data_IF_463256491955
#
_entry.id   IF_463256491955
#
_cell.length_a   1.000
_cell.length_b   1.000
_cell.length_c   1.000
_cell.angle_alpha   90.00
_cell.angle_beta   90.00
_cell.angle_gamma   90.00
#
_symmetry.space_group_name_H-M   'P 1'
#
loop_
_entity.id
_entity.type
_entity.pdbx_description
1 polymer ?
#
# COMPACT_ATOMS: atom_id res chain seq x y z
N UNK A 1 5.93 -41.54 48.39
CA UNK A 1 5.07 -40.05 48.10
C UNK A 1 5.29 -39.04 48.21
N UNK A 2 5.77 -39.17 46.34
CA UNK A 2 4.84 -38.48 45.38
C UNK A 2 5.44 -36.94 45.16
N UNK A 3 6.16 -37.07 44.46
CA UNK A 3 6.88 -35.67 43.60
C UNK A 3 6.26 -35.60 42.31
N UNK A 4 5.26 -34.36 42.84
CA UNK A 4 4.21 -33.98 41.76
C UNK A 4 4.84 -33.11 40.53
N UNK A 5 5.63 -33.56 39.77
CA UNK A 5 5.95 -32.82 38.72
C UNK A 5 4.42 -31.98 38.02
N UNK A 6 4.84 -30.63 38.41
CA UNK A 6 3.85 -29.92 37.75
C UNK A 6 4.26 -29.61 36.28
N UNK A 7 3.71 -30.35 35.70
CA UNK A 7 3.97 -29.98 33.94
C UNK A 7 2.48 -29.08 33.36
N UNK A 8 3.42 -27.77 34.34
CA UNK A 8 2.26 -26.77 32.77
C UNK A 8 2.20 -26.89 31.59
N UNK A 9 1.48 -26.93 31.44
CA UNK A 9 0.98 -26.50 29.65
C UNK A 9 1.37 -25.63 29.46
N UNK A 10 2.41 -25.87 28.59
CA UNK A 10 3.10 -24.54 28.03
C UNK A 10 2.05 -23.94 27.41
N UNK A 11 1.23 -22.97 27.44
CA UNK A 11 0.17 -22.62 26.53
C UNK A 11 0.93 -21.86 25.37
N UNK A 12 1.06 -22.22 24.07
CA UNK A 12 1.87 -21.53 23.15
C UNK A 12 0.83 -20.50 22.98
N UNK A 13 1.26 -18.66 22.97
CA UNK A 13 0.43 -18.35 22.42
C UNK A 13 0.54 -17.34 20.78
N UNK A 14 0.04 -17.29 20.42
CA UNK A 14 0.35 -16.54 19.06
C UNK A 14 1.23 -15.59 19.35
N UNK A 15 1.78 -14.92 20.42
CA UNK A 15 2.49 -13.80 20.42
C UNK A 15 4.00 -14.70 20.62
N UNK A 16 4.24 -15.71 21.09
CA UNK A 16 5.06 -16.31 20.83
C UNK A 16 5.79 -16.94 19.43
N UNK A 17 4.88 -16.81 18.60
CA UNK A 17 5.71 -16.84 17.32
C UNK A 17 6.69 -16.07 16.96
N UNK A 18 7.83 -16.78 15.81
CA UNK A 18 8.51 -15.68 15.12
C UNK A 18 8.37 -14.75 14.74
N UNK A 19 8.52 -13.67 14.63
CA UNK A 19 8.46 -12.72 14.04
C UNK A 19 8.11 -12.58 12.44
N UNK A 20 8.86 -13.54 11.48
CA UNK A 20 8.99 -13.89 9.96
C UNK A 20 7.12 -14.22 9.96
N UNK A 21 6.72 -14.72 10.87
CA UNK A 21 5.25 -15.80 10.94
C UNK A 21 4.28 -14.97 11.28
N UNK A 22 4.98 -13.69 12.09
CA UNK A 22 3.34 -12.69 12.36
C UNK A 22 3.65 -11.38 11.51
N UNK A 23 4.81 -11.63 10.75
CA UNK A 23 4.73 -10.71 9.85
C UNK A 23 3.54 -11.76 7.99
N UNK A 24 4.14 -12.84 8.05
CA UNK A 24 2.95 -13.33 7.19
C UNK A 24 1.24 -13.02 7.84
N UNK A 25 1.49 -13.22 8.79
CA UNK A 25 0.15 -13.40 8.80
C UNK A 25 -0.25 -11.76 9.10
N UNK A 26 0.03 -10.65 8.94
CA UNK A 26 -0.38 -9.85 9.26
C UNK A 26 -0.43 -9.43 7.28
N UNK A 27 0.56 -9.83 6.56
CA UNK A 27 0.39 -8.89 5.59
C UNK A 27 -0.94 -10.25 4.68
N UNK A 28 -1.59 -11.26 5.47
CA UNK A 28 -2.86 -12.08 4.53
C UNK A 28 -4.14 -11.63 5.18
N UNK A 29 -4.12 -10.45 6.13
CA UNK A 29 -5.23 -9.58 7.07
C UNK A 29 -5.42 -8.02 6.29
N UNK A 30 -7.31 -8.17 6.29
CA UNK A 30 -7.09 -6.43 5.39
C UNK A 30 -6.31 -5.44 6.40
N UNK A 31 -6.05 -4.31 5.98
CA UNK A 31 -4.72 -3.11 6.98
C UNK A 31 -5.79 -2.85 7.87
N UNK A 32 -6.70 -2.43 7.83
CA UNK A 32 -7.16 -2.03 9.23
C UNK A 32 -7.72 -2.97 10.34
N UNK A 33 -7.48 -4.82 10.26
CA UNK A 33 -7.51 -5.45 11.17
C UNK A 33 -5.81 -6.12 11.66
N UNK A 34 -5.16 -5.69 10.42
CA UNK A 34 -3.86 -5.69 11.31
C UNK A 34 -3.21 -4.58 11.77
N UNK A 35 -4.24 -3.60 11.83
CA UNK A 35 -3.54 -2.59 12.51
C UNK A 35 -3.81 -2.59 13.73
N UNK A 36 -5.45 -3.38 14.25
CA UNK A 36 -5.95 -3.31 15.52
C UNK A 36 -5.21 -4.27 15.69
N UNK A 37 -4.46 -5.48 15.56
CA UNK A 37 -3.23 -6.23 16.32
C UNK A 37 -2.53 -5.38 17.03
N UNK A 38 -1.93 -4.15 16.54
CA UNK A 38 -1.43 -3.35 17.64
C UNK A 38 -1.31 -3.45 18.76
N UNK A 39 -2.50 -3.47 19.66
CA UNK A 39 -2.83 -3.00 20.68
C UNK A 39 -2.58 -4.95 21.84
N UNK A 40 -2.81 -5.60 20.53
CA UNK A 40 -2.15 -6.53 21.52
C UNK A 40 -0.78 -7.60 22.57
N UNK A 41 0.34 -6.50 21.75
CA UNK A 41 1.68 -6.52 22.40
C UNK A 41 2.51 -5.13 21.84
N UNK A 42 3.29 -5.11 22.61
CA UNK A 42 4.79 -4.17 21.55
C UNK A 42 5.16 -4.90 20.76
N UNK A 43 5.57 -6.34 20.48
CA UNK A 43 5.60 -7.30 19.38
C UNK A 43 5.27 -7.08 18.30
N UNK A 44 3.32 -7.07 18.43
CA UNK A 44 2.56 -6.48 17.50
C UNK A 44 2.65 -5.40 17.45
N UNK A 45 2.73 -4.42 17.64
CA UNK A 45 3.06 -3.01 17.05
C UNK A 45 4.22 -2.73 16.29
N UNK A 46 5.26 -3.56 16.96
CA UNK A 46 6.51 -3.17 15.66
C UNK A 46 6.33 -3.95 14.69
N UNK A 47 6.02 -4.82 14.66
CA UNK A 47 5.53 -5.94 13.51
C UNK A 47 4.93 -5.40 12.45
N UNK A 48 3.50 -4.73 12.55
CA UNK A 48 2.44 -3.63 12.72
C UNK A 48 3.58 -2.58 11.28
N UNK A 49 4.45 -2.10 12.53
CA UNK A 49 4.87 -0.52 11.62
C UNK A 49 6.03 -0.67 10.72
N UNK A 50 6.23 -1.87 10.50
CA UNK A 50 7.24 -2.81 8.99
C UNK A 50 6.72 -3.30 8.58
N UNK A 51 5.53 -3.11 8.41
CA UNK A 51 4.35 -4.05 7.18
C UNK A 51 4.55 -3.87 6.24
N UNK A 52 5.83 -4.78 5.56
CA UNK A 52 5.76 -4.08 3.70
C UNK A 52 5.53 -3.82 2.66
N UNK A 53 4.05 -4.63 2.57
CA UNK A 53 3.17 -4.11 1.75
C UNK A 53 1.81 -3.55 2.82
N UNK A 54 1.77 -2.07 2.06
CA UNK A 54 0.33 -1.51 2.71
C UNK A 54 -0.76 -1.55 1.80
N UNK A 55 -1.73 -2.51 1.68
CA UNK A 55 -3.07 -2.54 1.03
C UNK A 55 -3.99 -2.06 1.28
N UNK A 56 -4.59 -0.65 0.62
CA UNK A 56 -5.66 0.41 0.87
C UNK A 56 -6.67 0.05 -0.39
N UNK A 57 -7.39 -1.12 -0.34
CA UNK A 57 -8.41 -1.73 -1.06
C UNK A 57 -9.86 -1.27 -0.36
N UNK A 58 -10.89 -2.00 -1.30
CA UNK A 58 -12.60 -1.79 -0.99
C UNK A 58 -12.78 -1.64 0.64
N UNK A 59 -12.21 -2.95 1.32
CA UNK A 59 -12.30 -3.24 2.54
C UNK A 59 -11.87 -2.41 4.00
N UNK A 60 -10.61 -1.55 2.82
CA UNK A 60 -10.62 -0.49 3.93
C UNK A 60 -11.18 0.74 4.31
N UNK A 61 -11.26 1.17 2.54
CA UNK A 61 -12.51 2.45 2.30
C UNK A 61 -13.65 1.90 3.10
N UNK A 62 -14.33 1.11 2.90
CA UNK A 62 -16.08 0.83 3.65
C UNK A 62 -15.58 0.67 4.96
N UNK A 63 -14.66 0.31 5.40
CA UNK A 63 -14.19 0.41 6.90
C UNK A 63 -14.48 1.59 7.55
N UNK A 64 -13.47 2.97 6.98
CA UNK A 64 -13.20 4.23 6.96
C UNK A 64 -14.55 4.84 7.16
N UNK A 65 -15.15 4.74 5.43
CA UNK A 65 -16.60 4.95 5.47
C UNK A 65 -17.36 4.73 6.85
N UNK A 66 -17.83 3.62 7.33
CA UNK A 66 -18.30 3.48 8.34
C UNK A 66 -18.08 3.98 9.92
N UNK A 67 -16.87 4.43 9.90
CA UNK A 67 -16.50 5.37 10.88
C UNK A 67 -16.58 6.30 11.28
N UNK A 68 -17.18 7.00 9.74
CA UNK A 68 -17.20 8.31 9.27
C UNK A 68 -16.00 9.08 9.53
N UNK A 69 -14.39 8.56 9.00
CA UNK A 69 -13.32 9.06 9.81
C UNK A 69 -13.01 9.54 7.86
N UNK A 70 -12.26 10.26 7.57
CA UNK A 70 -11.12 10.71 7.01
C UNK A 70 -9.85 9.48 5.76
N UNK A 71 -9.96 8.86 4.80
CA UNK A 71 -8.99 8.00 4.14
C UNK A 71 -7.90 8.48 4.31
N UNK A 72 -7.49 9.36 3.74
CA UNK A 72 -6.88 10.51 3.63
C UNK A 72 -6.10 10.72 4.77
N UNK A 73 -6.65 11.17 6.02
CA UNK A 73 -5.95 11.41 7.34
C UNK A 73 -5.56 10.04 7.81
N UNK A 74 -6.08 9.09 7.42
CA UNK A 74 -6.00 7.87 8.00
C UNK A 74 -4.20 7.01 7.57
N UNK A 75 -4.75 6.93 5.56
CA UNK A 75 -3.45 6.75 5.09
C UNK A 75 -2.11 7.38 5.70
N UNK A 76 -1.93 8.59 5.79
CA UNK A 76 -1.37 9.52 6.49
C UNK A 76 -0.35 8.76 7.67
N UNK A 77 -1.74 8.66 8.65
CA UNK A 77 -0.89 8.47 9.77
C UNK A 77 -0.05 7.33 9.74
N UNK A 78 -0.84 6.46 9.34
CA UNK A 78 -0.12 5.23 8.77
C UNK A 78 1.49 4.95 8.02
N UNK A 79 1.66 5.94 7.08
CA UNK A 79 2.82 6.43 6.68
C UNK A 79 3.56 6.90 7.28
N UNK A 80 3.32 7.89 8.85
CA UNK A 80 3.97 8.35 9.00
C UNK A 80 4.26 7.86 10.54
N UNK A 81 3.69 6.73 10.34
CA UNK A 81 4.05 5.97 11.73
C UNK A 81 4.72 4.29 11.30
N UNK A 82 5.20 4.46 10.11
CA UNK A 82 6.14 3.78 9.42
C UNK A 82 7.34 3.53 9.80
N UNK A 83 7.98 2.78 10.02
CA UNK A 83 9.24 2.62 10.92
C UNK A 83 10.27 1.51 9.60
N UNK A 84 9.35 0.91 8.67
CA UNK A 84 10.36 0.13 7.54
C UNK A 84 10.27 0.43 6.72
N UNK A 85 10.80 -0.89 5.49
CA UNK A 85 10.98 0.28 4.05
C UNK A 85 9.28 -0.30 3.64
N UNK A 86 8.46 0.44 2.71
CA UNK A 86 7.71 0.08 1.99
C UNK A 86 7.44 -0.61 0.55
N UNK A 87 7.97 -1.85 0.21
CA UNK A 87 8.18 -2.71 -0.90
C UNK A 87 7.00 -2.39 -1.73
N UNK A 88 5.60 -2.58 -0.97
CA UNK A 88 4.23 -2.47 -2.20
C UNK A 88 3.24 -1.38 -1.45
N UNK A 89 2.83 -0.57 -2.55
CA UNK A 89 1.35 0.88 -1.73
C UNK A 89 0.77 0.48 -3.12
N UNK A 90 -0.34 -0.15 -2.29
CA UNK A 90 -1.42 -0.06 -3.40
C UNK A 90 -2.82 0.35 -2.96
N UNK A 91 -3.17 1.50 -3.23
CA UNK A 91 -4.69 2.49 -3.27
C UNK A 91 -5.16 1.90 -4.48
N UNK A 92 -6.48 1.28 -4.00
CA UNK A 92 -7.60 1.16 -4.65
C UNK A 92 -8.42 1.46 -4.22
N UNK A 93 -8.73 2.91 -5.04
CA UNK A 93 -10.42 3.89 -4.33
C UNK A 93 -11.60 3.60 -5.47
N UNK A 94 -12.46 2.19 -5.19
CA UNK A 94 -13.65 2.29 -5.84
C UNK A 94 -15.03 2.95 -5.15
N UNK A 95 -14.67 3.45 -3.94
CA UNK A 95 -16.01 3.97 -3.52
C UNK A 95 -15.63 5.33 -3.01
N UNK A 96 -14.52 6.02 -2.68
CA UNK A 96 -14.04 7.12 -2.16
C UNK A 96 -13.67 8.35 -2.65
N UNK A 97 -13.59 9.30 -3.13
CA UNK A 97 -12.72 10.02 -4.02
C UNK A 97 -11.46 10.91 -2.76
N UNK A 98 -10.43 10.85 -3.18
CA UNK A 98 -9.40 11.08 -2.60
C UNK A 98 -8.81 12.21 -3.55
N UNK A 99 -8.88 13.80 -2.29
CA UNK A 99 -7.68 14.75 -2.83
C UNK A 99 -6.59 14.51 -3.92
N UNK A 100 -6.02 14.90 -4.96
CA UNK A 100 -5.60 14.92 -6.16
C UNK A 100 -3.67 14.74 -4.68
N UNK A 101 -3.66 16.12 -3.64
CA UNK A 101 -2.98 16.33 -3.04
C UNK A 101 -2.51 15.47 -2.02
N UNK A 102 -3.17 14.75 -1.24
CA UNK A 102 -3.37 13.82 -0.47
C UNK A 102 -2.58 12.14 -1.23
N UNK A 103 -2.94 12.50 -2.37
CA UNK A 103 -2.51 10.78 -3.32
C UNK A 103 -0.95 11.52 -3.45
N UNK A 104 -0.73 12.63 -3.79
CA UNK A 104 0.54 12.90 -4.43
C UNK A 104 1.82 12.81 -3.06
N UNK A 105 1.25 13.59 -1.79
CA UNK A 105 1.98 13.43 -1.14
C UNK A 105 2.28 11.91 -0.71
N UNK A 106 1.19 10.69 -0.74
CA UNK A 106 1.91 9.05 -0.30
C UNK A 106 2.98 8.69 -1.87
N UNK A 107 2.48 9.53 -3.11
CA UNK A 107 3.54 8.79 -4.13
C UNK A 107 5.13 9.41 -3.74
N UNK A 108 4.63 10.34 -3.46
CA UNK A 108 6.12 11.27 -2.92
C UNK A 108 6.61 10.51 -1.87
N UNK A 109 5.97 10.00 -0.89
CA UNK A 109 6.71 9.44 0.23
C UNK A 109 7.23 8.29 0.23
N UNK A 110 6.43 7.41 -0.38
CA UNK A 110 7.19 6.18 -1.33
C UNK A 110 8.29 6.09 -2.01
N UNK A 111 8.12 6.95 -2.82
CA UNK A 111 8.76 7.44 -3.88
C UNK A 111 10.21 6.68 -3.08
N UNK A 112 10.43 7.85 -1.65
CA UNK A 112 11.86 8.24 -0.95
C UNK A 112 12.03 6.58 -0.78
N UNK A 113 11.09 5.41 -0.11
CA UNK A 113 11.27 3.99 0.57
C UNK A 113 11.04 3.19 -0.44
N UNK A 114 12.17 3.55 -1.27
CA UNK A 114 12.27 1.82 -1.91
C UNK A 114 11.33 1.25 -2.40
N UNK A 115 10.15 1.95 -2.93
CA UNK A 115 8.73 1.14 -3.45
C UNK A 115 9.20 0.34 -4.65
N UNK A 116 8.70 -0.97 -4.49
CA UNK A 116 8.93 -1.88 -5.49
C UNK A 116 7.88 -2.44 -6.79
N UNK A 117 6.57 -2.40 -6.06
CA UNK A 117 5.25 -2.71 -6.26
C UNK A 117 4.24 -1.07 -5.86
N UNK A 118 3.66 -0.72 -6.94
CA UNK A 118 3.06 0.19 -7.15
C UNK A 118 1.40 -0.24 -7.85
N UNK A 119 0.03 0.12 -7.30
CA UNK A 119 -0.72 0.46 -7.45
C UNK A 119 -1.43 1.30 -7.65
N UNK A 120 -2.39 2.03 -8.43
CA UNK A 120 -2.89 2.91 -8.21
C UNK A 120 -4.30 2.63 -9.07
N UNK A 121 -5.41 2.89 -8.52
CA UNK A 121 -6.66 2.74 -9.24
C UNK A 121 -7.76 3.66 -8.41
N UNK A 122 -8.10 4.74 -9.50
CA UNK A 122 -8.51 6.10 -8.96
C UNK A 122 -10.13 5.84 -9.57
N UNK A 123 -10.85 5.10 -9.74
CA UNK A 123 -12.16 4.93 -10.35
C UNK A 123 -13.02 6.17 -10.21
N UNK A 124 -12.98 7.01 -8.72
CA UNK A 124 -13.27 7.86 -8.45
C UNK A 124 -13.51 8.86 -9.14
N UNK A 125 -12.09 9.64 -9.86
CA UNK A 125 -11.36 10.44 -9.74
C UNK A 125 -11.23 10.83 -11.20
N UNK A 126 -11.69 11.07 -11.84
CA UNK A 126 -11.74 11.04 -13.59
C UNK A 126 -10.69 12.13 -14.02
N UNK A 127 -10.21 12.94 -13.51
CA UNK A 127 -8.74 13.57 -13.13
C UNK A 127 -7.23 13.77 -12.81
N UNK A 128 -7.34 12.49 -12.18
CA UNK A 128 -6.19 12.14 -11.27
C UNK A 128 -5.22 12.41 -12.19
N UNK A 129 -4.39 13.34 -12.23
CA UNK A 129 -3.06 13.31 -12.72
C UNK A 129 -2.16 12.86 -11.90
N UNK A 130 -1.37 11.49 -12.53
CA UNK A 130 0.15 11.16 -11.54
C UNK A 130 1.17 11.96 -11.56
N UNK A 131 1.79 12.30 -10.24
CA UNK A 131 2.85 12.80 -10.65
C UNK A 131 4.49 12.02 -11.54
N UNK A 132 4.62 12.94 -12.03
CA UNK A 132 5.87 12.16 -12.99
C UNK A 132 7.14 11.35 -11.87
N UNK A 133 7.51 11.87 -10.67
CA UNK A 133 8.25 11.02 -9.75
C UNK A 133 8.53 10.01 -10.11
N UNK A 134 7.31 9.33 -10.02
CA UNK A 134 7.41 7.57 -10.02
C UNK A 134 7.99 6.90 -10.98
N UNK A 135 7.69 7.40 -12.29
CA UNK A 135 8.23 7.01 -13.73
C UNK A 135 10.05 7.14 -13.82
N UNK A 136 10.41 7.78 -12.91
CA UNK A 136 12.27 7.19 -12.68
C UNK A 136 12.32 7.03 -11.37
N UNK A 137 11.42 6.28 -11.04
CA UNK A 137 11.87 5.65 -9.67
C UNK A 137 12.75 4.59 -9.90
N UNK A 138 13.58 4.25 -9.51
CA UNK A 138 14.92 2.76 -10.02
C UNK A 138 14.70 2.09 -9.13
N UNK A 139 13.74 1.80 -8.10
CA UNK A 139 14.13 0.55 -7.40
C UNK A 139 12.19 0.12 -8.04
N UNK A 140 11.72 0.90 -8.78
CA UNK A 140 10.01 0.43 -9.24
C UNK A 140 10.44 -0.96 -9.98
N UNK A 141 9.37 -1.94 -10.18
CA UNK A 141 9.59 -3.10 -10.62
C UNK A 141 8.50 -3.13 -11.76
N UNK A 142 7.19 -3.31 -10.41
CA UNK A 142 5.71 -3.49 -10.94
C UNK A 142 5.13 -2.12 -10.84
N UNK A 143 4.66 -1.77 -11.56
CA UNK A 143 3.41 -0.64 -11.98
C UNK A 143 1.52 -1.32 -12.42
N UNK A 144 0.97 -0.75 -11.82
CA UNK A 144 -0.25 -0.82 -11.98
C UNK A 144 -0.92 0.49 -11.95
N UNK A 145 -1.72 0.87 -12.98
CA UNK A 145 -2.61 2.22 -12.82
C UNK A 145 -3.60 1.93 -13.52
N UNK A 146 -4.37 2.30 -12.89
CA UNK A 146 -5.79 2.19 -13.14
C UNK A 146 -6.91 3.31 -13.40
N UNK A 147 -7.11 4.06 -14.06
CA UNK A 147 -8.21 5.45 -14.38
C UNK A 147 -7.17 6.21 -13.82
N UNK A 148 -6.13 6.17 -13.75
CA UNK A 148 -5.14 7.15 -14.12
C UNK A 148 -4.86 8.06 -15.25
N UNK A 149 -4.60 9.39 -15.08
CA UNK A 149 -4.42 10.06 -16.07
C UNK A 149 -2.88 10.46 -15.98
N UNK A 150 -1.50 10.20 -16.67
CA UNK A 150 -0.31 10.58 -16.37
C UNK A 150 0.44 11.35 -17.89
N UNK A 151 1.67 12.32 -17.38
CA UNK A 151 3.03 12.80 -18.74
C UNK A 151 3.69 11.83 -18.44
N UNK A 152 4.25 10.65 -19.67
CA UNK A 152 5.42 10.59 -19.56
C UNK A 152 6.68 11.47 -19.98
N UNK A 153 7.42 11.73 -18.60
CA UNK A 153 8.84 12.76 -19.13
C UNK A 153 9.45 12.05 -20.08
N UNK A 154 10.01 12.99 -20.85
CA UNK A 154 10.80 12.82 -21.48
C UNK A 154 12.50 12.31 -21.31
N UNK A 155 12.73 11.13 -22.20
CA UNK A 155 13.86 10.07 -21.51
C UNK A 155 13.31 9.30 -19.77
N UNK A 156 12.04 9.40 -19.49
CA UNK A 156 11.31 8.46 -18.81
C UNK A 156 12.15 6.76 -19.45
N UNK A 157 12.95 6.59 -18.54
CA UNK A 157 14.05 4.59 -18.41
C UNK A 157 13.14 3.54 -17.69
N UNK A 158 12.45 3.88 -17.14
CA UNK A 158 12.16 2.41 -16.30
C UNK A 158 12.95 1.49 -16.12
N UNK A 159 13.92 2.27 -15.59
CA UNK A 159 14.99 1.07 -15.60
C UNK A 159 15.28 -0.22 -14.92
N UNK A 160 14.32 -0.60 -13.92
CA UNK A 160 14.25 -1.58 -13.52
C UNK A 160 12.67 -2.06 -13.50
N UNK A 161 11.12 -1.52 -14.66
CA UNK A 161 10.59 -2.18 -14.38
C UNK A 161 10.49 -3.60 -15.39
N UNK A 162 9.88 -4.22 -14.58
CA UNK A 162 9.44 -5.72 -15.12
C UNK A 162 7.92 -5.59 -15.42
N UNK A 163 6.89 -5.12 -14.85
CA UNK A 163 5.74 -5.26 -15.38
C UNK A 163 5.03 -3.88 -15.40
N UNK A 164 4.32 -3.35 -16.54
CA UNK A 164 3.70 -2.45 -16.67
C UNK A 164 1.93 -2.62 -16.97
N UNK A 165 1.15 -2.24 -16.21
CA UNK A 165 -0.33 -2.40 -16.58
C UNK A 165 -0.99 -1.70 -16.40
N UNK A 166 -1.94 -1.22 -17.37
CA UNK A 166 -1.87 0.08 -17.58
C UNK A 166 -4.02 0.03 -17.73
N UNK A 167 -4.70 0.13 -17.50
CA UNK A 167 -6.46 -0.33 -17.44
C UNK A 167 -7.00 1.12 -17.60
N UNK A 168 -7.83 1.48 -18.39
CA UNK A 168 -8.01 2.57 -18.13
C UNK A 168 -7.86 3.76 -18.37
N UNK A 169 -6.22 3.59 -18.20
CA UNK A 169 -5.77 4.93 -17.91
C UNK A 169 -5.50 5.86 -19.53
N UNK A 170 -5.20 6.99 -19.47
CA UNK A 170 -4.86 8.16 -20.40
C UNK A 170 -3.58 8.60 -20.05
N UNK A 171 -2.73 8.31 -21.44
CA UNK A 171 -1.13 9.03 -21.51
C UNK A 171 -1.47 10.50 -22.45
N UNK A 172 -1.26 11.84 -21.66
CA UNK A 172 -1.17 12.70 -22.36
C UNK A 172 0.47 13.35 -23.15
N UNK A 173 -0.35 13.21 -23.99
CA UNK A 173 1.35 13.97 -24.82
C UNK A 173 1.04 15.04 -25.50
N UNK A 174 2.24 15.81 -25.59
CA UNK A 174 2.86 17.02 -26.08
C UNK A 174 1.69 17.43 -26.90
N UNK A 175 1.01 16.69 -27.68
CA UNK A 175 -0.26 17.01 -29.44
C UNK A 175 -1.33 16.53 -29.07
N UNK A 176 -1.63 16.48 -27.64
CA UNK A 176 -3.07 15.97 -27.66
C UNK A 176 -2.98 14.55 -26.93
N UNK A 177 -4.21 14.14 -26.05
CA UNK A 177 -4.22 13.23 -25.43
C UNK A 177 -4.57 11.89 -26.55
N UNK A 178 -3.76 10.79 -26.24
CA UNK A 178 -3.29 9.32 -26.60
C UNK A 178 -4.44 8.66 -25.52
N UNK A 179 -5.17 7.51 -26.35
CA UNK A 179 -5.83 6.55 -25.56
C UNK A 179 -4.98 5.33 -25.64
N UNK A 180 -4.01 4.76 -25.03
CA UNK A 180 -3.15 3.72 -25.30
C UNK A 180 -4.39 2.38 -24.58
N UNK A 181 -4.96 1.82 -24.88
CA UNK A 181 -5.40 1.06 -24.40
C UNK A 181 -4.16 -0.08 -24.86
N UNK A 182 -3.40 -0.30 -23.35
CA UNK A 182 -2.53 -1.68 -23.62
C UNK A 182 -3.17 -2.32 -22.95
N UNK A 183 -3.99 -3.72 -23.50
CA UNK A 183 -4.29 -4.96 -22.47
C UNK A 183 -2.82 -5.94 -23.22
N UNK A 184 -2.34 -6.16 -22.39
CA UNK A 184 -1.39 -7.39 -22.56
C UNK A 184 -1.56 -8.89 -21.15
#
# INVERSE_FOLDING_TARGET
MSEVARNARKSTTIGDLPNCILHTILEFMPIQDAGRTSVLSKKWMHIWSTLPHLVFGPLFFKYVSNIGASAATIIHKILMQHTGNIMGFHLISITCKLAQSDVDQCIIFISKHGIKNLTLDMANDENYMLPNRIFTCATLTHLKLSRCIFKLPDGTKFPNLVSLQLEHSEIVNHQGSALLSFKA
#
